data_IF_207730056388
#
_entry.id   IF_207730056388
#
_cell.length_a   1.000
_cell.length_b   1.000
_cell.length_c   1.000
_cell.angle_alpha   90.00
_cell.angle_beta   90.00
_cell.angle_gamma   90.00
#
_symmetry.space_group_name_H-M   'P 1'
#
loop_
_entity.id
_entity.type
_entity.pdbx_description
1 polymer ?
#
# COMPACT_ATOMS: atom_id res chain seq x y z
N UNK A 1 26.62 6.91 0.51
CA UNK A 1 26.52 5.67 0.94
C UNK A 1 24.97 5.12 0.54
N UNK A 2 24.56 3.63 0.55
CA UNK A 2 23.32 2.45 0.79
C UNK A 2 22.81 2.90 2.04
N UNK A 3 21.73 3.40 1.44
CA UNK A 3 20.68 3.71 2.54
C UNK A 3 19.60 2.18 2.91
N UNK A 4 19.69 1.43 3.64
CA UNK A 4 18.35 0.83 4.08
C UNK A 4 17.42 0.88 5.14
N UNK A 5 16.24 0.40 5.26
CA UNK A 5 14.70 -0.03 5.76
C UNK A 5 15.83 -0.85 7.47
N UNK A 6 14.79 -0.57 8.41
CA UNK A 6 15.07 -1.74 9.47
C UNK A 6 15.08 -3.34 8.88
N UNK A 7 14.26 -3.78 8.14
CA UNK A 7 13.72 -4.63 7.65
C UNK A 7 14.92 -5.63 7.02
N UNK A 8 15.54 -4.78 6.20
CA UNK A 8 16.80 -5.41 5.41
C UNK A 8 18.02 -4.89 6.09
N UNK A 9 17.93 -4.02 6.75
CA UNK A 9 19.16 -3.98 8.36
C UNK A 9 19.34 -5.20 8.66
N UNK A 10 18.24 -5.90 8.85
CA UNK A 10 18.33 -6.67 9.92
C UNK A 10 18.79 -8.14 8.91
N UNK A 11 18.50 -8.45 7.60
CA UNK A 11 18.76 -8.90 6.62
C UNK A 11 20.52 -9.15 6.96
N UNK A 12 20.93 -8.34 6.36
CA UNK A 12 22.30 -7.53 5.60
C UNK A 12 23.03 -8.36 7.39
N UNK A 13 22.71 -7.78 8.33
CA UNK A 13 23.44 -7.89 9.53
C UNK A 13 23.02 -9.61 10.20
N UNK A 14 21.75 -10.55 9.29
CA UNK A 14 21.77 -11.69 10.01
C UNK A 14 21.46 -11.64 11.45
N UNK A 15 20.97 -10.62 12.01
CA UNK A 15 20.22 -10.36 12.94
C UNK A 15 18.88 -10.01 13.64
N UNK A 16 18.18 -10.46 14.26
CA UNK A 16 16.52 -9.74 14.38
C UNK A 16 16.23 -8.93 14.11
N UNK A 17 15.22 -7.67 13.89
CA UNK A 17 14.61 -6.59 13.36
C UNK A 17 14.55 -6.10 14.97
N UNK A 18 14.04 -6.89 16.43
CA UNK A 18 14.37 -6.59 17.84
C UNK A 18 15.95 -5.81 18.16
N UNK A 19 16.99 -6.74 17.52
CA UNK A 19 17.84 -6.22 18.00
C UNK A 19 18.49 -5.04 17.59
N UNK A 20 17.98 -4.86 16.29
CA UNK A 20 18.31 -3.68 15.44
C UNK A 20 17.78 -2.37 16.06
N UNK A 21 16.26 -3.06 16.65
CA UNK A 21 15.50 -1.72 17.08
C UNK A 21 16.50 -1.29 18.31
N UNK A 22 16.72 -2.13 19.19
CA UNK A 22 17.49 -2.22 20.61
C UNK A 22 18.55 -1.43 20.13
N UNK A 23 19.63 -1.73 19.21
CA UNK A 23 20.71 -0.55 19.05
C UNK A 23 20.06 0.75 18.85
N UNK A 24 19.12 0.87 18.04
CA UNK A 24 18.72 2.44 17.99
C UNK A 24 18.37 3.12 18.91
N UNK A 25 17.51 2.11 19.96
CA UNK A 25 16.71 2.82 21.30
C UNK A 25 18.21 2.98 22.56
N UNK A 26 19.10 2.29 22.25
CA UNK A 26 20.34 2.63 22.66
C UNK A 26 21.68 3.09 22.53
N UNK A 27 21.07 4.20 21.29
CA UNK A 27 22.06 5.33 20.59
C UNK A 27 23.48 4.44 19.96
N UNK A 28 23.65 2.79 20.27
CA UNK A 28 24.41 2.06 19.06
C UNK A 28 24.70 2.32 17.60
N UNK A 29 23.30 2.87 16.98
CA UNK A 29 23.07 2.83 15.95
C UNK A 29 22.54 4.56 15.76
N UNK A 30 22.91 4.77 14.40
CA UNK A 30 22.13 6.46 14.47
C UNK A 30 21.05 5.80 12.82
N UNK A 31 20.46 6.53 12.74
CA UNK A 31 19.19 6.57 12.06
C UNK A 31 18.62 7.37 11.47
N UNK A 32 18.46 7.89 9.84
CA UNK A 32 18.03 8.98 9.44
C UNK A 32 16.56 8.78 8.89
N UNK A 33 15.52 9.79 8.90
CA UNK A 33 14.62 9.18 8.79
C UNK A 33 14.05 10.52 7.09
N UNK A 34 13.11 9.58 6.23
CA UNK A 34 13.25 9.60 5.30
C UNK A 34 12.36 11.04 4.86
N UNK A 35 12.21 11.41 3.94
CA UNK A 35 11.26 12.42 3.70
C UNK A 35 9.46 12.01 3.94
N UNK A 36 9.12 11.24 4.03
CA UNK A 36 8.39 10.26 4.52
C UNK A 36 7.96 10.00 6.27
N UNK A 37 9.18 10.09 6.71
CA UNK A 37 9.31 9.90 8.23
C UNK A 37 9.97 8.35 8.53
N UNK A 38 9.97 7.58 7.75
CA UNK A 38 10.62 6.58 7.86
C UNK A 38 11.72 6.04 8.33
N UNK A 39 12.08 5.20 9.36
CA UNK A 39 13.64 5.12 9.67
C UNK A 39 14.09 4.31 8.70
N UNK A 40 15.73 5.15 8.61
CA UNK A 40 16.39 4.45 7.53
C UNK A 40 17.68 4.24 8.47
N UNK A 41 18.52 3.35 7.39
CA UNK A 41 20.31 3.19 8.36
C UNK A 41 21.18 3.20 7.38
N UNK A 42 22.15 3.81 7.54
CA UNK A 42 23.37 4.02 6.30
C UNK A 42 24.32 2.42 6.79
N UNK A 43 24.78 1.91 5.23
CA UNK A 43 25.65 0.79 5.44
C UNK A 43 26.51 1.27 6.31
N UNK A 44 27.09 2.27 6.21
CA UNK A 44 28.42 2.76 6.85
C UNK A 44 28.00 2.49 8.60
N UNK A 45 27.10 2.97 9.33
CA UNK A 45 26.75 2.35 10.48
C UNK A 45 26.34 1.04 10.79
N UNK A 46 25.78 0.57 9.73
CA UNK A 46 26.17 -1.57 10.26
C UNK A 46 26.94 -1.86 10.18
N UNK A 47 28.00 -1.01 9.09
CA UNK A 47 29.50 -2.07 9.32
C UNK A 47 30.21 -1.69 10.54
N UNK A 48 30.05 -0.40 10.80
CA UNK A 48 31.13 -0.17 12.55
C UNK A 48 30.22 -0.41 13.32
N UNK A 49 28.61 -1.15 13.77
CA UNK A 49 28.79 -1.34 14.65
C UNK A 49 28.67 -3.02 14.59
N UNK A 50 28.67 -3.53 13.43
CA UNK A 50 28.42 -5.28 13.57
C UNK A 50 29.21 -5.99 12.46
N UNK A 51 30.32 -4.99 11.81
CA UNK A 51 31.44 -5.40 11.04
C UNK A 51 30.87 -5.88 9.65
N UNK A 52 31.26 -6.96 9.28
CA UNK A 52 31.60 -7.45 7.75
C UNK A 52 29.75 -7.78 7.33
N UNK A 53 29.23 -7.02 6.46
CA UNK A 53 27.72 -7.43 6.34
C UNK A 53 27.35 -8.65 5.59
N UNK A 54 26.66 -9.40 5.82
CA UNK A 54 26.34 -10.77 4.65
C UNK A 54 25.92 -10.69 3.27
N UNK A 55 26.10 -11.12 2.19
CA UNK A 55 25.81 -11.61 1.04
C UNK A 55 24.50 -12.07 1.44
N UNK A 56 23.26 -11.12 1.18
CA UNK A 56 21.64 -11.47 1.49
C UNK A 56 21.49 -11.89 0.08
N UNK A 57 21.36 -13.10 -0.28
CA UNK A 57 20.79 -13.67 -1.86
C UNK A 57 19.18 -12.93 -1.37
N UNK A 58 18.30 -12.29 -2.30
CA UNK A 58 17.34 -12.13 -2.84
C UNK A 58 16.27 -13.20 -3.15
N UNK A 59 16.32 -13.96 -1.61
CA UNK A 59 15.96 -15.43 -2.10
C UNK A 59 14.10 -14.91 -2.28
N UNK A 60 13.55 -14.93 -3.48
CA UNK A 60 11.91 -14.07 -3.82
C UNK A 60 11.58 -15.16 -3.37
N UNK A 61 10.95 -14.93 -2.08
CA UNK A 61 9.62 -15.60 -0.95
C UNK A 61 8.59 -15.70 -2.10
N UNK A 62 8.12 -16.50 -2.48
CA UNK A 62 6.95 -16.87 -3.67
C UNK A 62 5.96 -16.97 -2.78
N UNK A 63 5.56 -15.53 -2.65
CA UNK A 63 4.13 -15.33 -1.89
C UNK A 63 3.22 -16.37 -2.37
N UNK A 64 2.94 -17.47 -1.43
CA UNK A 64 1.53 -18.18 -1.59
C UNK A 64 0.56 -17.45 -0.82
N UNK A 65 -0.34 -16.99 -1.74
CA UNK A 65 -1.24 -16.22 -0.77
C UNK A 65 -2.35 -17.28 -1.03
N UNK A 66 -2.88 -17.71 0.26
CA UNK A 66 -4.23 -18.17 0.04
C UNK A 66 -5.63 -17.56 -0.46
N UNK A 67 -6.03 -17.59 -1.06
CA UNK A 67 -7.26 -17.09 -1.77
C UNK A 67 -8.56 -17.18 -0.69
N UNK A 68 -8.88 -16.83 0.25
CA UNK A 68 -9.75 -16.63 1.09
C UNK A 68 -11.13 -16.03 0.75
N UNK A 69 -11.32 -16.52 -0.90
CA UNK A 69 -12.97 -15.58 -1.08
C UNK A 69 -12.68 -14.64 -2.60
N UNK A 70 -11.99 -15.58 -4.16
CA UNK A 70 -12.10 -14.83 -5.01
C UNK A 70 -13.22 -15.62 -5.56
N UNK A 71 -14.73 -15.38 -5.78
CA UNK A 71 -15.60 -15.81 -6.79
C UNK A 71 -16.16 -14.66 -7.32
N UNK A 72 -15.07 -13.88 -7.99
CA UNK A 72 -15.15 -12.99 -9.40
C UNK A 72 -13.75 -13.18 -10.12
N UNK A 73 -13.42 -14.08 -10.75
CA UNK A 73 -12.71 -14.12 -11.66
C UNK A 73 -13.08 -13.54 -12.81
N UNK A 74 -12.69 -11.99 -12.88
CA UNK A 74 -12.35 -11.11 -13.81
C UNK A 74 -11.70 -11.66 -15.12
N UNK A 75 -12.20 -12.32 -16.15
CA UNK A 75 -11.87 -12.80 -17.44
C UNK A 75 -11.15 -11.83 -17.90
N UNK A 76 -9.86 -11.68 -17.97
CA UNK A 76 -9.60 -10.37 -18.81
C UNK A 76 -9.02 -11.50 -20.08
N UNK A 77 -10.00 -11.21 -20.83
CA UNK A 77 -9.60 -11.75 -22.51
C UNK A 77 -8.72 -10.84 -23.12
N UNK A 78 -7.34 -11.60 -22.57
CA UNK A 78 -6.48 -10.47 -23.53
C UNK A 78 -5.84 -11.72 -24.49
N UNK A 79 -6.72 -11.13 -25.84
CA UNK A 79 -6.33 -11.71 -27.07
C UNK A 79 -5.22 -11.72 -27.56
N UNK A 80 -4.48 -12.81 -28.30
CA UNK A 80 -2.48 -12.58 -28.52
C UNK A 80 -3.62 -11.93 -30.54
N UNK A 81 -3.66 -11.29 -30.93
CA UNK A 81 -3.82 -11.23 -32.12
C UNK A 81 -2.17 -11.24 -33.18
N UNK A 82 -2.18 -11.94 -34.02
CA UNK A 82 -0.85 -11.96 -34.90
C UNK A 82 -1.50 -10.76 -35.81
N UNK A 83 -0.08 -10.12 -36.40
CA UNK A 83 -0.18 -8.44 -37.04
C UNK A 83 -0.99 -8.95 -38.60
N UNK A 84 -1.02 -10.24 -39.22
CA UNK A 84 -2.05 -10.28 -40.22
C UNK A 84 -3.46 -10.27 -39.72
N UNK A 85 -3.82 -10.62 -38.27
CA UNK A 85 -5.26 -10.99 -38.01
C UNK A 85 -5.72 -9.42 -38.15
N UNK A 86 -4.65 -8.89 -37.60
CA UNK A 86 -5.08 -6.89 -37.28
C UNK A 86 -5.07 -6.36 -38.58
N UNK A 87 -4.38 -6.46 -39.68
CA UNK A 87 -4.28 -5.99 -40.83
C UNK A 87 -5.78 -6.54 -41.65
N UNK A 88 -6.36 -7.65 -41.13
CA UNK A 88 -7.29 -8.36 -41.97
C UNK A 88 -8.57 -7.92 -41.21
N UNK A 89 -8.71 -7.59 -39.78
CA UNK A 89 -9.75 -6.91 -39.31
C UNK A 89 -10.10 -5.55 -39.31
N UNK A 90 -8.64 -4.87 -39.76
CA UNK A 90 -8.46 -3.25 -40.01
C UNK A 90 -9.18 -2.90 -41.36
N UNK A 91 -8.94 -3.90 -42.34
CA UNK A 91 -9.08 -3.95 -43.78
C UNK A 91 -10.89 -3.88 -43.94
N UNK A 92 -11.88 -4.92 -43.28
CA UNK A 92 -12.93 -5.21 -42.93
C UNK A 92 -13.48 -3.80 -42.56
N UNK A 93 -13.30 -3.16 -41.42
CA UNK A 93 -13.48 -2.40 -40.75
C UNK A 93 -14.16 -0.86 -41.92
N UNK A 94 -12.75 -0.82 -42.34
CA UNK A 94 -12.70 0.71 -43.12
C UNK A 94 -13.44 0.26 -44.50
N UNK A 95 -13.58 -1.14 -45.08
CA UNK A 95 -14.19 -1.25 -46.26
C UNK A 95 -15.76 -0.57 -45.80
N UNK A 96 -15.59 -1.36 -44.60
CA UNK A 96 -17.85 -1.29 -44.05
C UNK A 96 -18.19 0.23 -43.70
N UNK A 97 -17.15 0.79 -43.30
CA UNK A 97 -17.06 2.33 -42.94
C UNK A 97 -17.05 2.80 -44.33
N UNK A 98 -16.44 2.88 -45.47
CA UNK A 98 -16.43 3.10 -46.73
C UNK A 98 -17.91 3.00 -47.27
N UNK A 99 -18.41 1.63 -47.58
CA UNK A 99 -19.70 0.99 -47.87
C UNK A 99 -20.53 2.32 -47.40
N UNK A 100 -20.57 1.92 -46.12
CA UNK A 100 -22.06 3.16 -45.42
C UNK A 100 -21.59 4.51 -45.82
N UNK A 101 -20.18 5.39 -45.78
CA UNK A 101 -20.24 6.30 -46.17
C UNK A 101 -20.83 6.70 -47.55
N UNK A 102 -19.99 6.01 -48.12
CA UNK A 102 -20.53 6.65 -49.76
C UNK A 102 -22.07 6.88 -49.97
N UNK A 103 -23.11 5.98 -49.63
CA UNK A 103 -23.93 6.33 -50.41
C UNK A 103 -24.39 7.71 -49.48
N UNK A 104 -24.09 8.11 -48.17
CA UNK A 104 -24.25 9.48 -47.56
C UNK A 104 -23.69 10.96 -48.26
N UNK A 105 -22.58 10.46 -49.21
CA UNK A 105 -21.81 11.38 -49.64
C UNK A 105 -22.08 11.90 -51.17
N UNK A 106 -23.10 10.87 -51.61
CA UNK A 106 -24.00 10.87 -53.22
C UNK A 106 -25.19 11.44 -53.01
N UNK A 107 -25.33 11.77 -52.45
CA UNK A 107 -26.77 12.70 -51.49
C UNK A 107 -26.42 14.34 -51.66
N UNK A 108 -24.90 14.42 -51.56
CA UNK A 108 -24.99 15.96 -51.30
C UNK A 108 -24.07 16.06 -53.15
N UNK A 109 -24.07 15.77 -54.07
CA UNK A 109 -23.40 16.10 -55.22
C UNK A 109 -24.34 16.46 -56.09
N UNK A 110 -25.23 17.72 -56.10
CA UNK A 110 -25.87 18.90 -56.61
C UNK A 110 -24.29 20.05 -56.64
N UNK A 111 -23.74 20.26 -57.32
CA UNK A 111 -22.82 21.45 -57.38
C UNK A 111 -21.03 21.82 -56.82
N UNK A 112 -20.08 20.88 -57.53
CA UNK A 112 -18.87 21.22 -57.61
C UNK A 112 -19.07 22.75 -58.05
N UNK A 113 -17.14 23.76 -58.47
CA UNK A 113 -15.77 23.06 -57.84
C UNK A 113 -15.08 24.39 -57.68
N UNK A 114 -14.27 23.60 -56.92
CA UNK A 114 -12.40 23.74 -57.31
C UNK A 114 -11.42 24.84 -57.44
N UNK A 115 -10.70 24.76 -56.25
CA UNK A 115 -9.51 25.36 -56.83
C UNK A 115 -8.74 24.48 -55.70
N UNK A 116 -7.79 23.72 -56.86
CA UNK A 116 -6.33 23.63 -55.98
C UNK A 116 -5.13 24.73 -56.02
N UNK A 117 -3.98 24.89 -54.94
CA UNK A 117 -2.60 24.61 -55.08
C UNK A 117 -1.81 24.78 -53.97
N UNK A 118 -0.89 24.21 -54.57
CA UNK A 118 0.39 23.67 -53.52
C UNK A 118 1.01 24.60 -52.27
N UNK A 119 1.39 23.55 -51.54
CA UNK A 119 2.71 24.28 -50.47
C UNK A 119 4.11 24.23 -50.55
N UNK A 120 4.87 25.23 -50.82
CA UNK A 120 6.56 25.19 -50.71
C UNK A 120 7.31 26.07 -49.28
N UNK A 121 8.54 25.72 -49.88
CA UNK A 121 8.98 25.63 -47.80
C UNK A 121 9.85 26.47 -47.44
N UNK A 122 10.49 26.30 -46.19
CA UNK A 122 11.61 27.01 -45.50
C UNK A 122 13.25 27.36 -46.03
N UNK A 123 14.01 28.43 -45.81
CA UNK A 123 14.92 28.19 -45.41
C UNK A 123 15.61 29.24 -44.24
N UNK A 124 15.73 28.39 -43.31
CA UNK A 124 16.94 29.07 -42.38
C UNK A 124 17.53 30.33 -42.63
N UNK A 125 17.87 31.04 -41.49
CA UNK A 125 19.56 31.87 -41.35
C UNK A 125 19.77 32.36 -39.75
N UNK A 126 19.99 31.10 -38.93
CA UNK A 126 21.33 31.66 -37.97
C UNK A 126 21.25 33.30 -37.22
N UNK A 127 22.30 33.74 -36.33
CA UNK A 127 22.21 33.18 -34.92
C UNK A 127 22.77 34.58 -33.77
N UNK A 128 21.74 34.99 -32.82
CA UNK A 128 22.40 35.71 -31.75
C UNK A 128 21.54 35.92 -30.58
N UNK A 129 22.12 36.05 -29.58
CA UNK A 129 24.01 36.06 -28.46
C UNK A 129 23.85 35.81 -27.37
N UNK A 130 24.53 35.53 -26.06
CA UNK A 130 24.89 35.59 -24.81
C UNK A 130 23.82 36.75 -23.98
N UNK A 131 23.67 36.43 -23.53
CA UNK A 131 24.09 36.38 -21.77
C UNK A 131 23.47 35.72 -20.33
N UNK A 132 24.14 35.43 -19.55
CA UNK A 132 23.68 34.80 -18.35
C UNK A 132 23.36 36.10 -17.08
N UNK A 133 22.61 35.39 -15.87
CA UNK A 133 22.51 36.45 -14.92
C UNK A 133 21.49 36.14 -14.04
N UNK A 134 20.44 35.89 -13.36
CA UNK A 134 21.00 35.38 -11.58
C UNK A 134 20.63 34.27 -11.23
N UNK A 135 21.58 33.78 -9.81
CA UNK A 135 21.66 32.38 -9.09
C UNK A 135 20.56 33.00 -8.06
N UNK A 136 19.06 32.34 -8.28
CA UNK A 136 17.92 32.41 -6.57
C UNK A 136 18.57 32.12 -5.32
N UNK A 137 18.62 33.46 -4.69
CA UNK A 137 18.87 33.23 -3.34
C UNK A 137 18.56 31.79 -2.13
N UNK A 138 18.96 31.06 -1.76
CA UNK A 138 18.30 29.73 -0.59
C UNK A 138 18.07 31.38 0.76
N UNK A 139 17.15 31.07 1.09
CA UNK A 139 16.47 31.59 2.47
C UNK A 139 16.89 30.60 3.42
N UNK A 140 17.23 30.88 4.39
CA UNK A 140 17.52 29.89 5.41
C UNK A 140 16.16 29.96 6.34
N UNK A 141 15.52 29.08 6.48
CA UNK A 141 13.95 28.48 7.26
C UNK A 141 14.90 28.59 8.49
N UNK A 142 14.13 28.61 9.48
CA UNK A 142 14.48 29.10 11.14
C UNK A 142 14.11 28.05 11.34
N UNK A 143 14.79 26.91 12.47
CA UNK A 143 14.25 26.44 13.14
C UNK A 143 12.94 26.47 13.94
N UNK A 144 11.66 25.22 13.51
CA UNK A 144 10.31 25.38 14.37
C UNK A 144 10.61 25.03 15.82
N UNK A 145 10.39 25.97 17.15
CA UNK A 145 10.34 25.09 18.54
C UNK A 145 9.45 23.43 18.56
N UNK A 146 10.59 22.95 18.97
CA UNK A 146 9.70 21.07 19.54
C UNK A 146 9.01 21.88 19.96
N UNK A 147 7.43 21.37 20.14
CA UNK A 147 6.53 21.26 20.85
C UNK A 147 6.97 20.17 21.70
N UNK A 148 7.20 20.31 22.82
CA UNK A 148 7.11 19.04 23.62
C UNK A 148 5.43 18.74 24.32
N UNK A 149 4.72 18.32 23.76
CA UNK A 149 3.23 17.85 24.11
C UNK A 149 3.90 16.39 25.62
N UNK A 150 3.49 17.27 26.88
CA UNK A 150 3.87 16.48 27.27
C UNK A 150 2.53 15.19 27.18
N UNK A 151 2.71 14.15 27.14
CA UNK A 151 2.10 13.41 27.25
C UNK A 151 1.39 12.87 28.57
N UNK A 152 0.06 13.25 28.53
CA UNK A 152 -1.15 12.94 29.58
C UNK A 152 -0.73 11.42 29.49
N UNK A 153 -0.16 10.51 30.35
CA UNK A 153 -0.69 9.40 30.40
C UNK A 153 -2.09 9.15 31.07
N UNK A 154 -2.95 9.05 30.44
CA UNK A 154 -4.69 8.73 31.20
C UNK A 154 -4.06 6.93 31.71
N UNK A 155 -3.77 7.25 33.39
CA UNK A 155 -3.35 5.98 33.91
C UNK A 155 -5.11 5.13 33.22
N UNK A 156 -4.54 4.44 32.41
CA UNK A 156 -5.49 3.20 32.26
C UNK A 156 -5.10 2.17 33.23
N UNK A 157 -6.62 2.12 34.06
CA UNK A 157 -6.74 0.96 35.04
C UNK A 157 -6.05 -0.18 34.80
N UNK A 158 -5.38 -0.79 35.30
CA UNK A 158 -4.97 -2.08 34.92
C UNK A 158 -5.73 -3.00 34.80
N UNK A 159 -6.71 -3.21 33.60
CA UNK A 159 -7.45 -4.14 33.56
C UNK A 159 -7.29 -5.64 33.51
N UNK A 160 -6.84 -5.99 34.88
CA UNK A 160 -6.73 -7.21 35.59
C UNK A 160 -7.58 -8.33 35.02
N UNK A 161 -7.85 -8.72 34.07
CA UNK A 161 -9.01 -9.70 33.70
C UNK A 161 -8.49 -10.53 31.95
N UNK A 162 -9.33 -11.72 32.37
CA UNK A 162 -9.11 -12.58 31.29
C UNK A 162 -9.54 -11.58 29.53
N UNK A 163 -10.73 -10.71 30.06
CA UNK A 163 -11.22 -10.01 28.71
C UNK A 163 -10.22 -8.85 28.47
N UNK A 164 -9.56 -8.73 29.20
CA UNK A 164 -8.29 -7.44 28.61
C UNK A 164 -6.92 -7.82 28.32
N UNK A 165 -6.41 -9.35 28.64
CA UNK A 165 -5.71 -9.60 27.99
C UNK A 165 -5.75 -10.06 26.24
N UNK A 166 -7.17 -9.84 26.25
CA UNK A 166 -7.43 -9.97 24.57
C UNK A 166 -8.50 -8.49 23.96
N UNK A 167 -7.91 -7.84 25.30
CA UNK A 167 -8.57 -6.47 24.54
C UNK A 167 -10.40 -6.15 24.07
N UNK A 168 -11.12 -7.13 24.94
CA UNK A 168 -12.37 -6.87 25.19
C UNK A 168 -12.95 -6.32 25.99
N UNK A 169 -14.68 -5.51 25.75
CA UNK A 169 -14.88 -4.78 27.04
C UNK A 169 -14.99 -6.02 28.12
N UNK A 170 -14.77 -5.66 29.24
CA UNK A 170 -13.91 -6.01 30.67
C UNK A 170 -14.99 -6.49 31.18
N UNK A 171 -16.96 -6.36 31.07
CA UNK A 171 -17.79 -6.24 31.71
C UNK A 171 -18.29 -7.79 31.34
N UNK A 172 -18.54 -7.77 30.12
CA UNK A 172 -19.38 -8.88 29.27
C UNK A 172 -18.35 -10.61 29.23
N UNK A 173 -17.19 -10.24 28.66
CA UNK A 173 -16.20 -11.51 28.83
C UNK A 173 -15.85 -12.11 29.75
N UNK A 174 -15.95 -11.35 30.93
CA UNK A 174 -16.05 -12.02 32.59
C UNK A 174 -17.17 -12.63 32.98
N UNK A 175 -18.01 -11.92 32.73
CA UNK A 175 -19.10 -13.02 33.33
C UNK A 175 -19.44 -14.20 32.08
N UNK A 176 -19.39 -13.98 30.73
CA UNK A 176 -19.27 -15.52 30.14
C UNK A 176 -18.52 -16.12 30.68
N UNK A 177 -16.85 -15.19 30.64
CA UNK A 177 -16.06 -16.60 31.06
C UNK A 177 -16.04 -17.21 32.44
N UNK A 178 -16.10 -16.84 33.53
CA UNK A 178 -16.67 -17.21 34.94
C UNK A 178 -17.83 -18.48 34.74
N UNK A 179 -18.83 -18.21 33.92
CA UNK A 179 -19.94 -19.06 33.24
C UNK A 179 -19.17 -20.61 32.69
N UNK A 180 -18.57 -20.11 31.82
CA UNK A 180 -17.96 -21.31 30.90
C UNK A 180 -16.77 -22.19 32.16
N UNK A 181 -16.41 -21.62 33.05
CA UNK A 181 -15.33 -22.19 34.34
C UNK A 181 -16.37 -22.76 34.80
N UNK A 182 -17.04 -22.23 34.98
CA UNK A 182 -18.38 -23.31 36.47
C UNK A 182 -18.84 -24.56 35.60
N UNK A 183 -19.00 -24.16 34.64
CA UNK A 183 -19.60 -25.41 33.56
C UNK A 183 -18.48 -26.35 33.19
N UNK A 184 -17.48 -26.13 32.68
CA UNK A 184 -16.58 -26.81 33.06
C UNK A 184 -15.63 -27.87 34.03
N UNK A 185 -16.07 -27.12 35.12
CA UNK A 185 -16.34 -27.70 36.14
C UNK A 185 -16.88 -28.50 37.14
N UNK A 186 -18.01 -28.21 36.49
CA UNK A 186 -19.00 -29.46 36.92
C UNK A 186 -18.98 -30.86 35.65
N UNK A 187 -17.93 -30.66 34.91
CA UNK A 187 -17.63 -31.68 34.25
C UNK A 187 -18.56 -32.09 32.64
N UNK A 188 -18.94 -30.79 32.03
CA UNK A 188 -20.10 -30.57 30.94
C UNK A 188 -18.34 -30.30 30.03
N UNK A 189 -18.82 -31.35 29.09
CA UNK A 189 -17.90 -30.93 27.54
C UNK A 189 -18.27 -29.58 27.01
N UNK A 190 -17.55 -29.42 26.42
CA UNK A 190 -17.51 -27.88 25.21
C UNK A 190 -18.59 -28.05 24.59
N UNK A 191 -18.64 -28.98 23.89
CA UNK A 191 -20.64 -29.33 23.06
C UNK A 191 -21.64 -29.07 24.19
N UNK A 192 -21.58 -29.05 24.95
CA UNK A 192 -22.41 -29.07 26.07
C UNK A 192 -23.02 -27.33 26.70
N UNK A 193 -21.77 -26.83 26.77
CA UNK A 193 -21.21 -25.60 27.55
C UNK A 193 -22.10 -24.92 26.12
N UNK A 194 -21.51 -25.15 25.16
CA UNK A 194 -22.25 -24.19 24.05
C UNK A 194 -23.44 -24.01 23.79
N UNK A 195 -24.45 -25.17 23.84
CA UNK A 195 -25.99 -25.35 24.06
C UNK A 195 -26.39 -24.57 25.20
N UNK A 196 -26.01 -24.76 27.13
CA UNK A 196 -25.99 -23.51 27.68
C UNK A 196 -25.83 -22.64 27.90
N UNK A 197 -24.75 -21.82 27.19
CA UNK A 197 -24.20 -20.58 27.17
C UNK A 197 -24.82 -20.33 25.77
N UNK A 198 -25.94 -19.85 25.35
CA UNK A 198 -25.92 -19.44 24.49
C UNK A 198 -25.90 -18.00 23.85
N UNK A 199 -24.69 -17.45 23.50
CA UNK A 199 -24.29 -16.30 23.18
C UNK A 199 -25.07 -15.78 21.84
N UNK A 200 -26.26 -15.07 21.63
CA UNK A 200 -27.17 -14.76 21.12
C UNK A 200 -25.92 -13.33 20.67
N UNK A 201 -26.14 -12.85 19.46
CA UNK A 201 -25.56 -11.61 19.21
C UNK A 201 -26.39 -10.67 19.87
N UNK A 202 -27.93 -10.46 19.81
CA UNK A 202 -28.62 -10.10 20.44
C UNK A 202 -28.52 -9.92 22.09
N UNK A 203 -28.21 -10.68 22.81
CA UNK A 203 -27.68 -11.07 24.18
C UNK A 203 -26.43 -10.25 24.45
N UNK A 204 -25.44 -10.49 23.21
CA UNK A 204 -24.15 -9.39 23.65
C UNK A 204 -24.89 -8.08 23.36
N UNK A 205 -25.69 -7.55 22.42
CA UNK A 205 -26.53 -6.34 22.07
C UNK A 205 -26.81 -5.64 23.51
N UNK A 206 -28.14 -6.38 24.39
CA UNK A 206 -28.46 -6.20 25.67
C UNK A 206 -27.92 -5.57 26.46
N UNK A 207 -26.48 -6.56 26.46
CA UNK A 207 -25.69 -6.28 27.60
C UNK A 207 -24.70 -5.44 28.07
N UNK A 208 -24.29 -4.60 25.94
CA UNK A 208 -23.98 -3.43 25.88
C UNK A 208 -24.21 -2.25 26.25
N UNK A 209 -25.75 -2.68 26.00
CA UNK A 209 -26.98 -1.35 26.05
C UNK A 209 -27.08 -1.01 27.94
N UNK A 210 -26.72 -2.08 28.41
CA UNK A 210 -27.48 -1.97 29.84
C UNK A 210 -26.05 -1.38 30.67
N UNK A 211 -24.65 -1.62 30.42
CA UNK A 211 -23.88 -1.43 30.77
C UNK A 211 -23.23 -0.01 30.32
N UNK A 212 -23.66 0.91 29.49
CA UNK A 212 -23.57 2.47 29.13
C UNK A 212 -24.83 3.01 30.02
#
# INVERSE_FOLDING_TARGET
MAIHNITDSALLVKKSRRTIQRYIASGKLTMVSNSLGKPQIDTSELIRVFGVLSKVSQKRIAKKSQSVAAKLLRKNNSINLTPNELEDIISRAVEKALSKAIPLLIEDKKTAPIAEENPEPIPELMPESITPTVPVAHKKRKLIPVINRPFIAKKKERKNGYAAAFGLPNVITEVIHLQIMKLHSEGLTSREIEKKVSVSQASIQRTITVST
#
